data_IF_298167168109
#
_entry.id   IF_298167168109
#
_cell.length_a   1.000
_cell.length_b   1.000
_cell.length_c   1.000
_cell.angle_alpha   90.00
_cell.angle_beta   90.00
_cell.angle_gamma   90.00
#
_symmetry.space_group_name_H-M   'P 1'
#
loop_
_entity.id
_entity.type
_entity.pdbx_description
1 polymer ?
#
# COMPACT_ATOMS: atom_id res chain seq x y z
N UNK A 1 -7.59 12.66 -29.86
CA UNK A 1 -8.59 11.92 -29.95
C UNK A 1 -8.47 10.34 -29.40
N UNK A 2 -8.51 9.95 -28.57
CA UNK A 2 -8.24 8.68 -28.45
C UNK A 2 -10.12 7.92 -28.50
N UNK A 3 -10.08 7.32 -29.81
CA UNK A 3 -11.35 6.69 -29.94
C UNK A 3 -11.24 5.01 -30.13
N UNK A 4 -12.33 4.53 -29.43
CA UNK A 4 -12.52 3.06 -29.34
C UNK A 4 -13.07 2.80 -30.39
N UNK A 5 -12.01 1.95 -31.36
CA UNK A 5 -12.38 1.00 -32.49
C UNK A 5 -13.32 -0.13 -32.33
N UNK A 6 -12.67 -0.87 -31.23
CA UNK A 6 -13.09 -2.17 -30.95
C UNK A 6 -13.95 -2.63 -29.48
N UNK A 7 -15.30 -2.95 -28.97
CA UNK A 7 -15.08 -3.83 -27.88
C UNK A 7 -13.94 -4.60 -27.71
N UNK A 8 -14.24 -4.66 -26.05
CA UNK A 8 -12.75 -5.50 -25.75
C UNK A 8 -12.59 -6.63 -25.62
N UNK A 9 -11.95 -7.47 -26.71
CA UNK A 9 -11.45 -8.31 -26.64
C UNK A 9 -10.40 -8.46 -25.60
N UNK A 10 -10.65 -9.90 -24.65
CA UNK A 10 -9.40 -9.36 -23.43
C UNK A 10 -8.08 -10.24 -24.31
N UNK A 11 -7.07 -8.99 -23.84
CA UNK A 11 -5.69 -9.23 -24.05
C UNK A 11 -5.00 -8.17 -23.11
N UNK A 12 -3.82 -8.57 -22.74
CA UNK A 12 -3.26 -7.49 -21.14
C UNK A 12 -2.12 -6.74 -22.38
N UNK A 13 -2.16 -5.76 -21.47
CA UNK A 13 -1.19 -4.83 -20.68
C UNK A 13 -1.23 -3.18 -20.56
N UNK A 14 -0.85 -2.98 -19.10
CA UNK A 14 -0.62 -1.48 -18.46
C UNK A 14 -0.45 -1.79 -17.37
N UNK A 15 0.95 -1.48 -17.00
CA UNK A 15 1.82 -0.97 -15.82
C UNK A 15 1.59 0.69 -16.47
N UNK A 16 0.91 1.31 -15.36
CA UNK A 16 1.66 2.73 -15.12
C UNK A 16 2.99 2.80 -14.54
N UNK A 17 4.18 2.57 -15.19
CA UNK A 17 5.41 2.69 -14.44
C UNK A 17 5.59 3.82 -14.10
N UNK A 18 5.46 4.69 -12.90
CA UNK A 18 5.46 5.11 -12.59
C UNK A 18 7.09 5.78 -12.89
N UNK A 19 7.60 6.22 -13.30
CA UNK A 19 9.19 6.61 -13.85
C UNK A 19 8.78 8.42 -13.10
N UNK A 20 8.82 8.34 -11.67
CA UNK A 20 9.71 9.18 -11.21
C UNK A 20 10.96 9.29 -10.24
N UNK A 21 11.98 8.35 -11.34
CA UNK A 21 13.48 8.02 -11.41
C UNK A 21 14.19 7.83 -12.49
N UNK A 22 14.41 8.90 -13.07
CA UNK A 22 15.41 9.01 -13.85
C UNK A 22 15.61 10.38 -14.09
N UNK A 23 16.18 11.01 -13.30
CA UNK A 23 16.52 12.89 -12.97
C UNK A 23 17.65 13.15 -15.00
N UNK A 24 17.01 13.43 -15.75
CA UNK A 24 17.80 13.55 -17.08
C UNK A 24 16.88 14.11 -18.36
N UNK A 25 16.69 15.46 -17.73
CA UNK A 25 16.42 16.30 -18.83
C UNK A 25 15.05 16.92 -19.20
N UNK A 26 14.52 18.13 -18.51
CA UNK A 26 13.55 19.02 -18.59
C UNK A 26 12.45 19.33 -17.61
N UNK A 27 12.55 20.28 -17.06
CA UNK A 27 11.23 21.06 -16.18
C UNK A 27 10.51 20.09 -15.81
N UNK A 28 9.92 20.72 -14.43
CA UNK A 28 9.08 20.40 -13.56
C UNK A 28 7.77 20.07 -13.85
N UNK A 29 7.08 18.90 -14.76
CA UNK A 29 6.27 18.54 -14.71
C UNK A 29 5.99 16.89 -14.94
N UNK A 30 5.51 16.07 -13.94
CA UNK A 30 5.06 15.15 -13.70
C UNK A 30 4.55 14.34 -14.82
N UNK A 31 5.54 13.38 -16.20
CA UNK A 31 4.49 12.90 -16.67
C UNK A 31 3.80 11.57 -16.47
N UNK A 32 2.74 11.36 -17.46
CA UNK A 32 1.88 10.10 -17.55
C UNK A 32 2.26 9.39 -18.68
N UNK A 33 2.76 8.03 -18.61
CA UNK A 33 2.67 6.93 -19.59
C UNK A 33 1.46 5.88 -18.97
N UNK A 34 0.96 5.30 -20.59
CA UNK A 34 -0.10 4.38 -20.34
C UNK A 34 0.25 3.31 -21.33
N UNK A 35 0.40 2.43 -20.98
CA UNK A 35 0.48 0.96 -22.09
C UNK A 35 -0.56 0.99 -22.70
N UNK A 36 -0.80 0.43 -24.01
CA UNK A 36 -2.08 -0.32 -24.65
C UNK A 36 -1.14 -0.80 -25.78
N UNK A 37 -2.54 -2.08 -25.70
CA UNK A 37 -2.40 -3.16 -27.18
C UNK A 37 -2.44 -2.07 -28.62
N UNK A 38 -1.35 -2.28 -29.30
CA UNK A 38 -1.18 -1.42 -30.64
C UNK A 38 -2.45 -1.48 -31.08
N UNK A 39 -3.20 -2.25 -31.43
CA UNK A 39 -4.58 -2.73 -32.45
C UNK A 39 -5.35 -2.17 -31.57
N UNK A 40 -5.39 -1.78 -30.30
CA UNK A 40 -6.94 -1.56 -30.05
C UNK A 40 -7.40 0.08 -29.30
N UNK A 41 -6.30 0.42 -29.96
CA UNK A 41 -5.98 1.98 -29.71
C UNK A 41 -5.28 2.67 -30.71
N UNK A 42 -6.56 3.93 -31.48
CA UNK A 42 -6.24 4.42 -32.98
C UNK A 42 -5.36 6.30 -32.19
N UNK A 43 -4.19 5.91 -32.63
CA UNK A 43 -2.93 7.62 -32.04
C UNK A 43 -3.21 8.64 -33.11
N UNK A 44 -3.91 9.42 -32.56
CA UNK A 44 -3.91 11.32 -33.03
C UNK A 44 -3.17 11.88 -32.24
N UNK A 45 -2.25 12.76 -32.91
CA UNK A 45 -1.37 13.52 -32.16
C UNK A 45 -1.59 14.66 -30.72
N UNK A 46 -0.10 14.25 -29.99
CA UNK A 46 0.50 15.00 -28.62
C UNK A 46 -0.02 16.04 -28.22
N UNK A 47 -1.05 16.58 -29.03
CA UNK A 47 -1.88 18.46 -28.31
C UNK A 47 -3.08 17.85 -27.13
N UNK A 48 -3.01 16.74 -26.68
CA UNK A 48 -4.34 16.58 -25.88
C UNK A 48 -3.30 16.43 -24.40
N UNK A 49 -2.55 16.52 -24.07
CA UNK A 49 -1.79 16.61 -22.36
C UNK A 49 -1.96 18.11 -22.57
N UNK A 50 -1.98 18.92 -23.01
CA UNK A 50 -2.35 20.45 -22.98
C UNK A 50 -3.94 20.73 -22.68
N UNK A 51 -4.86 20.13 -22.35
CA UNK A 51 -6.10 20.04 -22.22
C UNK A 51 -6.27 20.41 -20.88
N UNK A 52 -6.86 21.07 -20.19
CA UNK A 52 -6.51 21.35 -18.65
C UNK A 52 -8.33 20.51 -18.07
N UNK A 53 -9.04 20.15 -19.14
CA UNK A 53 -10.41 19.29 -18.79
C UNK A 53 -9.85 17.50 -19.45
N UNK A 54 -8.43 17.20 -19.33
CA UNK A 54 -8.36 16.05 -19.79
C UNK A 54 -8.51 14.71 -19.50
N UNK A 55 -8.61 15.17 -17.88
CA UNK A 55 -9.15 14.37 -16.58
C UNK A 55 -10.49 13.89 -16.56
N UNK A 56 -11.31 14.52 -17.00
CA UNK A 56 -12.89 14.86 -17.27
C UNK A 56 -13.53 14.25 -18.67
N UNK A 57 -12.52 14.11 -19.25
CA UNK A 57 -12.98 13.35 -20.62
C UNK A 57 -12.09 11.86 -21.26
N UNK A 58 -11.18 11.50 -20.46
CA UNK A 58 -10.57 10.67 -20.29
C UNK A 58 -11.22 9.86 -19.09
N UNK A 59 -12.18 8.93 -19.09
CA UNK A 59 -11.97 7.81 -17.52
C UNK A 59 -10.95 7.04 -17.31
N UNK A 60 -10.20 7.69 -16.82
CA UNK A 60 -8.63 6.83 -16.33
C UNK A 60 -9.31 5.83 -15.42
N UNK A 61 -10.10 4.66 -15.34
CA UNK A 61 -10.30 3.56 -14.89
C UNK A 61 -8.97 2.53 -15.43
N UNK A 62 -8.37 2.54 -14.34
CA UNK A 62 -7.30 1.13 -14.12
C UNK A 62 -8.07 0.40 -13.41
N UNK A 63 -9.21 -0.22 -14.21
CA UNK A 63 -9.63 -1.25 -13.89
C UNK A 63 -9.21 -2.44 -14.55
N UNK A 64 -8.14 -2.26 -14.20
CA UNK A 64 -6.95 -3.90 -15.08
C UNK A 64 -7.31 -4.83 -14.25
N UNK A 65 -7.75 -6.19 -14.66
CA UNK A 65 -7.26 -7.87 -14.02
C UNK A 65 -6.62 -8.36 -14.61
N UNK A 66 -6.18 -9.45 -14.03
CA UNK A 66 -4.96 -10.24 -14.81
C UNK A 66 -5.66 -11.24 -15.21
N UNK A 67 -5.45 -11.88 -16.38
CA UNK A 67 -6.22 -12.79 -17.35
C UNK A 67 -8.08 -12.56 -16.93
N UNK A 68 -8.27 -13.92 -17.11
CA UNK A 68 -10.11 -14.24 -16.74
C UNK A 68 -10.31 -14.74 -16.43
N UNK A 69 -9.27 -15.32 -15.15
CA UNK A 69 -9.99 -16.67 -14.14
C UNK A 69 -10.01 -16.02 -12.92
N UNK A 70 -10.62 -16.45 -11.79
CA UNK A 70 -10.50 -15.86 -10.87
C UNK A 70 -8.96 -16.28 -9.86
N UNK A 71 -9.03 -15.57 -8.96
CA UNK A 71 -8.31 -15.84 -8.32
C UNK A 71 -7.12 -17.39 -7.66
N UNK A 72 -8.50 -17.90 -7.11
CA UNK A 72 -8.48 -19.38 -7.07
C UNK A 72 -8.31 -20.26 -7.75
N UNK A 73 -8.61 -19.77 -9.50
CA UNK A 73 -8.51 -20.92 -10.15
C UNK A 73 -6.91 -20.47 -10.90
N UNK A 74 -6.48 -19.10 -10.51
CA UNK A 74 -5.18 -18.42 -11.51
C UNK A 74 -4.12 -18.81 -10.44
N UNK A 75 -3.64 -19.22 -9.27
CA UNK A 75 -3.18 -19.80 -7.94
C UNK A 75 -3.02 -21.29 -8.36
N UNK A 76 -3.67 -22.16 -8.87
CA UNK A 76 -3.50 -23.31 -9.50
C UNK A 76 -2.81 -23.51 -11.01
N UNK A 77 -2.59 -22.71 -11.26
CA UNK A 77 -2.24 -22.05 -12.89
C UNK A 77 -0.21 -21.79 -12.68
N UNK A 78 -0.03 -21.90 -13.69
CA UNK A 78 1.89 -21.48 -14.36
C UNK A 78 1.34 -19.88 -14.65
N UNK A 79 0.11 -19.61 -14.71
CA UNK A 79 -0.04 -18.23 -15.10
C UNK A 79 -0.44 -17.24 -13.52
N UNK A 80 -0.18 -18.18 -12.85
CA UNK A 80 -0.40 -17.17 -11.47
C UNK A 80 0.88 -15.95 -11.15
N UNK A 81 0.84 -14.41 -11.20
CA UNK A 81 1.49 -13.45 -11.51
C UNK A 81 1.80 -13.06 -9.89
N UNK A 82 1.23 -13.22 -8.97
CA UNK A 82 1.05 -12.74 -7.69
C UNK A 82 2.78 -13.08 -6.89
N UNK A 83 3.42 -12.50 -6.73
CA UNK A 83 4.15 -12.85 -5.47
C UNK A 83 3.74 -13.07 -4.70
N UNK A 84 4.44 -14.11 -4.22
CA UNK A 84 3.47 -15.02 -3.16
C UNK A 84 3.68 -14.74 -1.42
N UNK A 85 5.26 -13.98 -1.12
CA UNK A 85 5.44 -13.35 -0.03
C UNK A 85 4.62 -11.78 0.18
N UNK A 86 3.71 -12.33 1.14
CA UNK A 86 3.06 -11.41 2.03
C UNK A 86 1.75 -10.61 1.18
N UNK A 87 1.17 -11.49 -0.28
CA UNK A 87 0.52 -10.82 -0.93
C UNK A 87 -0.75 -11.61 -0.96
N UNK A 88 -1.95 -10.44 -1.08
CA UNK A 88 -3.45 -11.05 -1.23
C UNK A 88 -3.96 -11.05 -2.56
N UNK A 89 -4.73 -11.81 -3.09
CA UNK A 89 -5.02 -12.08 -4.48
C UNK A 89 -6.60 -11.96 -4.09
N UNK A 90 -7.15 -11.18 -5.42
CA UNK A 90 -8.56 -10.88 -5.01
C UNK A 90 -9.41 -10.55 -6.48
N UNK A 91 -10.10 -11.41 -6.40
CA UNK A 91 -11.02 -11.49 -8.43
C UNK A 91 -11.40 -10.71 -7.98
N UNK A 92 -11.30 -9.70 -9.60
CA UNK A 92 -12.13 -8.53 -9.79
C UNK A 92 -13.21 -9.10 -10.37
N UNK A 93 -14.46 -8.63 -9.32
CA UNK A 93 -15.70 -8.85 -10.26
C UNK A 93 -16.15 -8.19 -10.88
N UNK A 94 -16.27 -8.38 -12.56
CA UNK A 94 -17.58 -8.04 -13.46
C UNK A 94 -18.84 -8.32 -12.99
N UNK A 95 -20.28 -7.80 -13.15
CA UNK A 95 -20.89 -8.63 -13.52
C UNK A 95 -21.42 -9.90 -13.79
N UNK A 96 -20.80 -10.03 -15.17
CA UNK A 96 -20.20 -11.38 -15.77
C UNK A 96 -19.96 -12.70 -15.05
N UNK A 97 -19.01 -12.44 -13.90
CA UNK A 97 -18.06 -13.55 -13.53
C UNK A 97 -16.86 -14.17 -14.13
N UNK A 98 -16.37 -13.56 -15.25
CA UNK A 98 -15.07 -13.57 -15.90
C UNK A 98 -14.65 -12.21 -15.41
N UNK A 99 -13.95 -12.11 -14.91
CA UNK A 99 -12.65 -10.71 -14.46
C UNK A 99 -11.57 -10.67 -14.10
N UNK A 100 -10.87 -11.42 -13.77
CA UNK A 100 -9.68 -11.85 -13.57
C UNK A 100 -9.59 -11.68 -11.78
N UNK A 101 -8.55 -11.76 -11.63
CA UNK A 101 -7.75 -11.47 -10.43
C UNK A 101 -6.34 -9.86 -10.31
N UNK A 102 -6.26 -9.62 -9.39
CA UNK A 102 -5.78 -8.84 -8.86
C UNK A 102 -4.90 -9.21 -7.53
N UNK A 103 -3.85 -8.60 -7.17
CA UNK A 103 -2.34 -9.18 -5.65
C UNK A 103 -2.26 -7.19 -5.43
N UNK A 104 -2.25 -7.78 -4.33
CA UNK A 104 -2.70 -6.26 -3.69
C UNK A 104 -1.20 -6.78 -2.25
N UNK A 105 -0.75 -5.59 -1.46
CA UNK A 105 -0.17 -6.60 -0.16
C UNK A 105 -1.23 -6.89 0.92
N UNK A 106 -0.66 -7.52 1.73
CA UNK A 106 -1.20 -7.52 2.77
C UNK A 106 -1.12 -6.44 3.85
N UNK A 107 -1.62 -6.23 4.82
CA UNK A 107 -2.47 -5.50 5.86
C UNK A 107 -1.06 -5.55 6.57
N UNK A 108 0.19 -3.79 6.83
CA UNK A 108 1.42 -4.28 7.56
C UNK A 108 2.59 -4.10 6.50
N UNK A 109 2.40 -4.69 4.93
CA UNK A 109 2.73 -4.85 3.81
C UNK A 109 3.01 -3.59 3.11
N UNK A 110 3.91 -3.37 2.78
CA UNK A 110 4.14 -2.25 1.08
C UNK A 110 5.04 -3.02 0.03
N UNK A 111 4.77 -2.22 -1.02
CA UNK A 111 6.16 -2.44 -2.38
C UNK A 111 5.04 -3.21 -3.56
N UNK A 112 5.86 -3.48 -4.51
CA UNK A 112 5.28 -4.55 -5.74
C UNK A 112 4.99 -5.86 -5.63
N UNK A 113 3.34 -5.94 -5.46
CA UNK A 113 3.42 -7.61 -5.11
C UNK A 113 3.66 -8.50 -6.71
N UNK A 114 3.16 -7.87 -7.73
CA UNK A 114 3.92 -8.52 -9.15
C UNK A 114 5.10 -8.64 -8.93
N UNK A 115 6.35 -7.96 -8.40
CA UNK A 115 7.72 -8.07 -8.75
C UNK A 115 8.68 -8.64 -7.59
N UNK A 116 10.27 -8.73 -7.40
CA UNK A 116 10.16 -9.03 -6.30
C UNK A 116 11.29 -7.71 -5.92
N UNK A 117 11.41 -7.86 -4.64
CA UNK A 117 11.22 -8.56 -3.55
C UNK A 117 9.22 -8.98 -3.13
N UNK A 118 8.60 -7.94 -3.58
CA UNK A 118 7.57 -8.19 -3.20
C UNK A 118 6.74 -7.27 -2.47
N UNK A 119 5.96 -7.83 -1.47
CA UNK A 119 5.37 -7.23 -0.36
C UNK A 119 6.55 -7.08 0.64
N UNK A 120 7.09 -6.26 1.63
CA UNK A 120 7.76 -6.21 2.53
C UNK A 120 7.02 -5.62 3.54
N UNK A 121 7.49 -5.82 4.84
CA UNK A 121 6.87 -5.45 6.39
C UNK A 121 7.10 -3.70 6.27
N UNK A 122 6.03 -3.10 6.65
CA UNK A 122 6.25 -1.88 6.83
C UNK A 122 6.56 -1.80 8.42
N UNK A 123 7.85 -0.92 8.65
CA UNK A 123 8.24 -0.61 9.97
C UNK A 123 7.59 0.87 10.89
N UNK A 124 6.36 0.40 11.17
CA UNK A 124 5.90 1.83 11.92
C UNK A 124 6.13 2.01 12.95
N UNK A 125 7.20 2.03 13.34
CA UNK A 125 8.07 2.20 14.06
C UNK A 125 9.05 3.65 13.85
N UNK A 126 9.47 3.06 12.40
CA UNK A 126 10.45 4.61 11.95
C UNK A 126 9.50 5.94 11.66
N UNK A 127 8.58 5.63 11.57
CA UNK A 127 7.58 7.42 11.20
C UNK A 127 6.31 7.48 12.77
N UNK A 128 6.48 8.49 13.22
CA UNK A 128 5.44 8.20 14.47
C UNK A 128 4.21 8.51 14.34
N UNK A 129 3.80 8.64 13.28
CA UNK A 129 2.39 8.85 12.31
C UNK A 129 2.03 7.26 11.78
N UNK A 130 2.70 6.34 11.58
CA UNK A 130 2.41 5.45 11.31
C UNK A 130 1.99 4.23 12.31
N UNK A 131 2.47 4.78 13.79
CA UNK A 131 1.49 4.04 15.01
C UNK A 131 0.95 4.88 15.82
N UNK A 132 0.46 4.04 16.78
CA UNK A 132 -0.51 4.54 17.76
C UNK A 132 0.27 4.21 19.22
N UNK A 133 1.39 4.13 19.30
CA UNK A 133 1.86 4.09 20.76
C UNK A 133 1.74 5.60 21.60
N UNK A 134 1.48 5.15 22.60
CA UNK A 134 1.54 6.03 23.87
C UNK A 134 2.68 6.87 24.16
N UNK A 135 2.95 8.16 24.35
CA UNK A 135 4.73 9.00 24.45
C UNK A 135 5.15 8.37 25.76
N UNK A 136 4.70 7.71 26.32
CA UNK A 136 5.56 6.80 27.53
C UNK A 136 5.41 5.30 27.12
N UNK A 137 5.51 4.90 25.62
CA UNK A 137 5.88 3.63 25.07
C UNK A 137 6.83 3.49 24.28
N UNK A 138 7.59 2.42 24.27
CA UNK A 138 8.62 1.74 23.62
C UNK A 138 7.53 0.89 22.22
N UNK A 139 7.69 1.59 21.16
CA UNK A 139 7.25 0.70 19.55
C UNK A 139 8.08 -0.51 19.19
N UNK A 140 8.08 -1.74 18.97
CA UNK A 140 8.94 -2.85 18.61
C UNK A 140 7.98 -3.49 17.59
N UNK A 141 8.48 -3.06 15.80
CA UNK A 141 7.93 -3.45 14.79
C UNK A 141 7.84 -5.24 14.92
N UNK A 142 7.04 -5.64 14.07
CA UNK A 142 6.82 -7.26 13.87
C UNK A 142 6.23 -7.01 12.69
N UNK A 143 6.59 -8.51 12.35
CA UNK A 143 5.95 -8.76 10.66
C UNK A 143 4.50 -8.37 10.51
N UNK A 144 4.33 -7.85 10.19
CA UNK A 144 2.67 -7.30 9.48
C UNK A 144 1.87 -6.06 10.50
N UNK A 145 2.96 -5.57 11.61
CA UNK A 145 2.07 -4.97 12.86
C UNK A 145 3.11 -4.47 13.41
N UNK A 146 2.83 -3.80 14.46
CA UNK A 146 4.05 -3.33 15.51
C UNK A 146 2.89 -3.22 17.39
N UNK A 147 3.89 -3.48 17.79
CA UNK A 147 3.39 -3.31 19.59
C UNK A 147 4.27 -2.42 20.19
N UNK A 148 3.41 -1.86 21.02
CA UNK A 148 3.66 -0.96 22.48
C UNK A 148 3.84 -1.35 23.49
N UNK A 149 4.92 -1.38 24.33
CA UNK A 149 5.03 -1.17 25.58
C UNK A 149 5.31 -0.07 26.69
N UNK A 150 4.63 -0.24 27.71
CA UNK A 150 4.89 0.92 28.42
C UNK A 150 6.40 0.97 28.73
N UNK A 151 7.21 2.06 29.21
CA UNK A 151 8.43 2.35 29.46
C UNK A 151 8.48 1.93 31.55
N UNK A 152 9.65 2.00 31.92
CA UNK A 152 10.01 1.46 33.33
C UNK A 152 9.14 2.61 34.25
N UNK A 153 8.12 1.86 35.20
CA UNK A 153 7.77 2.46 35.95
C UNK A 153 6.34 2.95 35.50
N UNK A 154 6.37 2.56 34.13
CA UNK A 154 4.45 2.72 33.35
C UNK A 154 3.64 1.48 33.52
N UNK A 155 2.25 1.68 33.43
CA UNK A 155 1.57 0.30 33.01
C UNK A 155 0.58 0.66 32.04
N UNK A 156 0.15 -0.50 30.96
CA UNK A 156 -0.92 0.03 30.62
C UNK A 156 -0.80 -0.92 29.34
N UNK A 157 -1.65 -0.82 28.21
CA UNK A 157 -1.65 -1.25 26.96
C UNK A 157 -0.66 -0.98 26.02
N UNK A 158 0.06 0.78 25.89
CA UNK A 158 1.14 0.86 25.35
C UNK A 158 0.51 2.06 24.30
N UNK A 159 -1.08 1.93 24.71
CA UNK A 159 -1.52 2.38 22.78
C UNK A 159 -2.32 3.67 23.53
N UNK A 160 -2.18 5.12 22.46
CA UNK A 160 -2.45 6.60 22.85
C UNK A 160 -4.19 6.13 22.33
N UNK A 161 -4.79 5.64 21.46
CA UNK A 161 -5.99 5.26 21.20
C UNK A 161 -6.39 4.44 22.32
N UNK A 162 -5.92 3.70 23.28
CA UNK A 162 -6.20 2.60 24.10
C UNK A 162 -6.61 3.14 26.07
N UNK A 163 -5.73 2.70 26.89
CA UNK A 163 -5.89 2.70 28.23
C UNK A 163 -4.05 3.65 28.33
N UNK A 164 -3.37 3.50 27.44
CA UNK A 164 -1.99 4.02 27.49
C UNK A 164 -1.05 3.59 28.53
N UNK A 165 -0.21 5.01 28.28
CA UNK A 165 0.74 4.41 29.95
C UNK A 165 0.59 5.51 30.79
N UNK A 166 0.28 4.57 31.80
CA UNK A 166 0.09 5.18 33.21
C UNK A 166 0.75 4.88 34.36
N UNK A 167 1.54 5.98 35.44
CA UNK A 167 2.01 5.75 36.13
C UNK A 167 2.36 4.87 37.43
N UNK A 168 2.91 3.74 37.54
CA UNK A 168 2.91 2.87 38.44
C UNK A 168 3.64 3.56 39.64
N UNK A 169 2.44 3.90 40.55
CA UNK A 169 3.03 3.84 42.27
C UNK A 169 3.34 3.23 43.12
N UNK A 170 3.41 2.19 42.54
CA UNK A 170 3.95 1.16 43.80
C UNK A 170 5.28 0.92 43.14
N UNK A 171 6.10 1.45 42.04
CA UNK A 171 7.48 1.34 42.53
C UNK A 171 8.34 2.66 42.78
N UNK A 172 7.99 3.45 43.22
CA UNK A 172 8.66 4.74 43.33
C UNK A 172 9.39 4.01 45.29
N UNK A 173 10.24 4.80 45.52
CA UNK A 173 10.85 4.01 47.03
C UNK A 173 10.71 4.92 47.62
N UNK A 174 9.77 4.56 48.53
CA UNK A 174 9.54 5.45 50.26
C UNK A 174 10.38 5.56 50.67
N UNK A 175 10.91 6.35 50.11
CA UNK A 175 12.12 6.83 51.35
C UNK A 175 11.41 7.49 52.88
N UNK A 176 11.15 6.30 53.83
CA UNK A 176 10.67 6.40 55.08
C UNK A 176 11.78 7.51 55.67
N UNK A 177 12.29 8.06 55.74
CA UNK A 177 13.02 9.28 56.71
C UNK A 177 12.54 8.72 58.61
N UNK A 178 12.90 8.23 59.12
CA UNK A 178 13.10 8.64 60.69
C UNK A 178 13.70 9.91 60.41
N UNK A 179 13.32 10.45 61.40
CA UNK A 179 13.53 12.05 62.39
C UNK A 179 14.13 11.47 63.36
N UNK A 180 15.29 11.18 63.81
CA UNK A 180 15.56 11.11 64.83
C UNK A 180 15.98 12.70 66.06
N UNK A 181 14.72 12.68 67.05
CA UNK A 181 14.98 14.01 67.64
C UNK A 181 15.76 13.41 68.69
N UNK A 182 16.90 14.11 68.91
CA UNK A 182 17.55 14.39 69.58
C UNK A 182 17.28 14.95 71.15
#
# INVERSE_FOLDING_TARGET
MFSRSKPPEKTTFSSVLFLCLLQVLFDDNCGYAFMGEQDSFQYSNLSVFSDPNFLSRVPIVLDYAIGTQSCVVAKNSNAYLCNLNNTLCSDNTDSSGYGGYLCSCKYGYEGNPYLSPGCTDIDECIDPNLNDCDGNAKCTNTPGNFSCSCDHHFSGDGRSDGSGCTRQASQIPVILGTYIVT
#
